data_IF_506078895664
#
_entry.id   IF_506078895664
#
_cell.length_a   1.000
_cell.length_b   1.000
_cell.length_c   1.000
_cell.angle_alpha   90.00
_cell.angle_beta   90.00
_cell.angle_gamma   90.00
#
_symmetry.space_group_name_H-M   'P 1'
#
loop_
_entity.id
_entity.type
_entity.pdbx_description
1 polymer ?
#
# COMPACT_ATOMS: atom_id res chain seq x y z
N UNK A 1 -27.38 -36.90 -47.07
CA UNK A 1 -26.04 -36.28 -46.21
C UNK A 1 -26.48 -35.06 -45.49
N UNK A 2 -27.46 -34.81 -45.22
CA UNK A 2 -27.76 -33.38 -44.28
C UNK A 2 -28.20 -33.93 -42.66
N UNK A 3 -28.85 -34.67 -42.50
CA UNK A 3 -29.27 -34.88 -40.94
C UNK A 3 -28.36 -35.60 -39.77
N UNK A 4 -26.76 -35.71 -40.24
CA UNK A 4 -25.71 -35.87 -39.58
C UNK A 4 -25.33 -34.55 -38.56
N UNK A 5 -25.18 -33.42 -39.57
CA UNK A 5 -24.47 -32.45 -39.47
C UNK A 5 -25.45 -31.37 -38.62
N UNK A 6 -26.18 -31.87 -38.09
CA UNK A 6 -27.12 -30.97 -37.60
C UNK A 6 -27.59 -31.55 -35.83
N UNK A 7 -26.96 -32.70 -35.83
CA UNK A 7 -26.83 -33.19 -34.39
C UNK A 7 -25.44 -32.80 -33.59
N UNK A 8 -24.42 -33.23 -34.17
CA UNK A 8 -23.02 -32.19 -34.04
C UNK A 8 -23.07 -31.27 -33.61
N UNK A 9 -23.98 -30.08 -34.07
CA UNK A 9 -23.99 -28.39 -34.21
C UNK A 9 -25.02 -28.27 -32.73
N UNK A 10 -26.19 -28.89 -33.01
CA UNK A 10 -27.09 -29.46 -31.54
C UNK A 10 -26.08 -29.42 -30.08
N UNK A 11 -24.95 -30.58 -30.68
CA UNK A 11 -24.49 -31.38 -29.18
C UNK A 11 -23.25 -30.21 -28.66
N UNK A 12 -22.35 -29.64 -29.73
CA UNK A 12 -21.85 -28.50 -29.56
C UNK A 12 -21.88 -26.81 -29.12
N UNK A 13 -23.44 -26.71 -29.70
CA UNK A 13 -24.20 -25.65 -29.08
C UNK A 13 -24.84 -25.94 -27.51
N UNK A 14 -25.21 -27.29 -27.11
CA UNK A 14 -25.62 -27.59 -25.54
C UNK A 14 -24.38 -27.32 -24.92
N UNK A 15 -23.16 -27.96 -25.41
CA UNK A 15 -22.01 -28.04 -24.50
C UNK A 15 -21.50 -26.76 -24.08
N UNK A 16 -21.74 -25.95 -24.63
CA UNK A 16 -21.52 -24.04 -24.98
C UNK A 16 -22.28 -23.23 -24.25
N UNK A 17 -23.28 -23.83 -23.91
CA UNK A 17 -24.62 -23.45 -22.95
C UNK A 17 -24.30 -23.91 -21.35
N UNK A 18 -23.79 -25.13 -21.55
CA UNK A 18 -23.55 -26.01 -20.05
C UNK A 18 -21.88 -25.59 -19.60
N UNK A 19 -21.52 -25.02 -20.26
CA UNK A 19 -20.50 -24.46 -19.63
C UNK A 19 -20.36 -23.04 -19.53
N UNK A 20 -21.07 -22.78 -19.10
CA UNK A 20 -20.89 -21.30 -18.79
C UNK A 20 -19.78 -20.50 -19.10
N UNK A 21 -19.86 -19.09 -19.17
CA UNK A 21 -18.59 -18.18 -19.86
C UNK A 21 -18.11 -18.37 -18.43
N UNK A 22 -16.53 -18.74 -18.41
CA UNK A 22 -15.96 -18.90 -16.77
C UNK A 22 -15.92 -17.35 -16.53
N UNK A 23 -16.30 -17.56 -15.01
CA UNK A 23 -17.05 -16.39 -14.63
C UNK A 23 -15.24 -15.82 -14.34
N UNK A 24 -15.23 -14.48 -14.87
CA UNK A 24 -14.10 -13.50 -14.89
C UNK A 24 -13.56 -13.22 -13.63
N UNK A 25 -12.26 -13.84 -13.90
CA UNK A 25 -11.77 -13.81 -12.11
C UNK A 25 -11.71 -12.31 -11.94
N UNK A 26 -12.18 -11.86 -10.19
CA UNK A 26 -11.94 -10.82 -10.22
C UNK A 26 -10.29 -10.25 -10.17
N UNK A 27 -10.00 -9.12 -10.13
CA UNK A 27 -8.84 -8.34 -9.93
C UNK A 27 -8.13 -8.69 -8.52
N UNK A 28 -8.99 -8.51 -7.47
CA UNK A 28 -9.07 -9.02 -6.02
C UNK A 28 -9.78 -10.03 -5.69
N UNK A 29 -9.48 -10.48 -5.17
CA UNK A 29 -10.14 -11.65 -4.45
C UNK A 29 -10.11 -11.52 -2.19
N UNK A 30 -11.07 -12.20 -1.93
CA UNK A 30 -10.99 -12.40 -0.47
C UNK A 30 -10.36 -13.88 -0.19
N UNK A 31 -9.26 -13.73 0.92
CA UNK A 31 -8.34 -14.86 1.10
C UNK A 31 -8.60 -14.79 2.51
N UNK A 32 -8.55 -16.18 3.05
CA UNK A 32 -9.09 -17.08 4.71
C UNK A 32 -7.22 -16.71 4.95
N UNK A 33 -7.12 -15.93 5.78
CA UNK A 33 -5.96 -16.06 6.32
C UNK A 33 -5.63 -16.38 7.55
N UNK A 34 -4.53 -16.83 8.44
CA UNK A 34 -4.41 -17.08 9.93
C UNK A 34 -2.81 -16.82 10.43
N UNK A 35 -3.03 -15.92 11.57
CA UNK A 35 -1.72 -15.80 12.03
C UNK A 35 -0.97 -17.23 12.79
N UNK A 36 0.15 -16.72 12.11
CA UNK A 36 1.65 -17.66 12.14
C UNK A 36 2.21 -17.37 13.21
N UNK A 37 2.59 -16.11 12.97
CA UNK A 37 3.88 -15.64 13.87
C UNK A 37 3.79 -14.09 13.84
N UNK A 38 4.53 -13.47 15.28
CA UNK A 38 4.12 -12.14 15.79
C UNK A 38 5.71 -11.85 15.79
N UNK A 39 6.11 -10.94 14.90
CA UNK A 39 7.83 -10.06 15.17
C UNK A 39 8.06 -9.28 15.68
N UNK A 40 8.78 -9.03 16.55
CA UNK A 40 8.96 -7.80 16.99
C UNK A 40 9.83 -6.85 16.56
N UNK A 41 9.80 -5.52 15.50
CA UNK A 41 10.70 -5.04 14.80
C UNK A 41 11.41 -4.12 15.23
N UNK A 42 10.30 -3.30 16.27
CA UNK A 42 11.04 -2.36 16.76
C UNK A 42 9.86 -1.67 17.98
N UNK A 43 9.65 -1.00 19.26
CA UNK A 43 8.58 -0.60 20.20
C UNK A 43 7.45 -0.62 19.62
N UNK A 44 7.43 0.40 18.11
CA UNK A 44 6.19 0.68 17.54
C UNK A 44 5.93 -0.08 16.46
N UNK A 45 6.91 -1.25 15.87
CA UNK A 45 6.53 -1.52 14.72
C UNK A 45 6.51 -3.00 14.77
N UNK A 46 5.57 -3.99 14.32
CA UNK A 46 5.29 -5.42 14.77
C UNK A 46 5.23 -6.20 13.25
N UNK A 47 5.49 -7.28 12.97
CA UNK A 47 5.17 -8.10 11.80
C UNK A 47 4.52 -9.10 12.07
N UNK A 48 3.24 -9.08 11.40
CA UNK A 48 2.61 -10.02 11.46
C UNK A 48 2.68 -11.06 10.53
N UNK A 49 3.40 -12.60 10.61
CA UNK A 49 2.92 -13.48 9.42
C UNK A 49 1.64 -14.50 9.67
N UNK A 50 1.23 -13.85 8.06
CA UNK A 50 -0.10 -14.74 8.21
C UNK A 50 0.20 -16.06 6.95
N UNK A 51 -1.20 -17.15 7.37
CA UNK A 51 -0.88 -18.13 6.39
C UNK A 51 -1.78 -19.04 5.94
N UNK A 52 -2.07 -19.65 5.31
CA UNK A 52 -3.16 -20.60 4.71
C UNK A 52 -3.13 -20.91 3.52
N UNK A 53 -3.69 -21.63 3.28
CA UNK A 53 -3.62 -22.42 1.15
C UNK A 53 -3.92 -21.22 0.36
N UNK A 54 -5.33 -20.23 0.80
CA UNK A 54 -5.56 -19.02 0.13
C UNK A 54 -4.53 -18.10 0.01
N UNK A 55 -3.34 -18.49 1.04
CA UNK A 55 -2.25 -17.11 0.38
C UNK A 55 -1.46 -17.62 -1.04
N UNK A 56 -1.61 -18.96 -0.99
CA UNK A 56 -0.95 -19.58 -2.60
C UNK A 56 -1.38 -18.90 -3.74
N UNK A 57 -2.93 -18.32 -3.31
CA UNK A 57 -3.60 -18.11 -4.69
C UNK A 57 -3.22 -15.83 -4.61
N UNK A 58 -2.67 -15.43 -3.73
CA UNK A 58 -2.44 -14.02 -3.68
C UNK A 58 -1.36 -13.77 -5.05
N UNK A 59 -1.30 -12.74 -5.10
CA UNK A 59 -0.52 -11.87 -5.65
C UNK A 59 0.47 -11.05 -5.38
N UNK A 60 1.83 -10.22 -5.64
CA UNK A 60 1.60 -8.88 -5.43
C UNK A 60 2.64 -8.27 -6.93
N UNK A 61 2.61 -7.07 -6.77
CA UNK A 61 3.26 -6.92 -8.25
C UNK A 61 4.29 -5.87 -7.84
N UNK A 62 4.20 -5.14 -7.14
CA UNK A 62 5.14 -4.02 -6.46
C UNK A 62 5.28 -4.23 -5.11
N UNK A 63 6.23 -3.40 -4.57
CA UNK A 63 6.47 -3.04 -3.09
C UNK A 63 5.18 -2.21 -1.98
N UNK A 64 4.95 -2.07 -2.83
CA UNK A 64 4.04 -0.65 -1.80
C UNK A 64 2.35 -1.52 -2.68
N UNK A 65 2.47 -3.13 -2.53
CA UNK A 65 1.24 -3.24 -3.12
C UNK A 65 0.48 -3.44 -1.88
N UNK A 66 -0.85 -2.80 -1.73
CA UNK A 66 -1.88 -2.59 -0.96
C UNK A 66 -2.93 -3.74 -1.03
N UNK A 67 -3.17 -3.97 0.58
CA UNK A 67 -4.47 -5.11 1.01
C UNK A 67 -4.99 -4.64 1.72
N UNK A 68 -6.71 -5.24 1.89
CA UNK A 68 -7.52 -4.99 2.90
C UNK A 68 -7.30 -5.98 4.33
N UNK A 69 -7.18 -5.83 5.03
CA UNK A 69 -7.65 -6.78 6.25
C UNK A 69 -8.88 -6.11 6.76
N UNK A 70 -9.76 -7.52 7.46
CA UNK A 70 -11.33 -7.48 7.96
C UNK A 70 -10.83 -8.11 9.50
N UNK A 71 -10.91 -7.01 10.02
CA UNK A 71 -10.82 -7.79 11.48
C UNK A 71 -12.29 -8.37 12.19
N UNK A 72 -12.19 -9.12 13.41
CA UNK A 72 -13.24 -9.51 14.32
C UNK A 72 -14.27 -8.29 14.45
N UNK A 73 -15.36 -8.23 13.97
CA UNK A 73 -16.46 -7.95 14.03
C UNK A 73 -17.00 -7.76 16.01
N UNK A 74 -17.48 -6.32 16.07
CA UNK A 74 -17.51 -5.78 17.47
C UNK A 74 -18.44 -7.03 18.49
N UNK A 75 -19.07 -7.93 17.77
CA UNK A 75 -19.87 -9.13 18.46
C UNK A 75 -19.01 -10.48 18.49
N UNK A 76 -17.43 -9.81 18.71
CA UNK A 76 -16.38 -10.71 18.08
C UNK A 76 -16.29 -11.84 17.35
N UNK A 77 -17.35 -12.00 16.18
CA UNK A 77 -17.02 -12.73 14.97
C UNK A 77 -15.73 -12.87 14.27
N UNK A 78 -15.29 -13.77 13.96
CA UNK A 78 -14.02 -13.61 12.54
C UNK A 78 -15.28 -13.26 11.26
N UNK A 79 -14.17 -12.56 10.34
CA UNK A 79 -14.68 -11.93 9.37
C UNK A 79 -14.75 -13.32 8.22
N UNK A 80 -16.50 -13.42 7.73
CA UNK A 80 -16.80 -13.96 6.75
C UNK A 80 -17.76 -13.38 5.79
N UNK A 81 -16.57 -13.27 4.78
CA UNK A 81 -17.27 -12.58 4.02
C UNK A 81 -17.31 -13.05 2.82
N UNK A 82 -18.26 -13.07 1.44
CA UNK A 82 -18.02 -14.30 0.46
C UNK A 82 -16.65 -14.08 -0.15
N UNK A 83 -15.74 -15.23 -0.32
CA UNK A 83 -15.38 -15.19 -1.60
C UNK A 83 -15.26 -14.95 -3.47
N UNK A 84 -16.35 -15.21 -3.37
CA UNK A 84 -17.03 -14.52 -4.46
C UNK A 84 -17.93 -14.11 -4.95
N UNK A 85 -18.51 -12.96 -5.94
CA UNK A 85 -19.55 -11.62 -5.79
C UNK A 85 -18.85 -10.78 -5.31
N UNK A 86 -19.49 -9.71 -4.60
CA UNK A 86 -19.27 -8.17 -4.37
C UNK A 86 -19.13 -8.72 -2.94
N UNK A 87 -18.19 -8.76 -2.11
CA UNK A 87 -17.74 -8.34 -1.12
C UNK A 87 -17.83 -7.01 -0.32
N UNK A 88 -18.04 -5.83 -0.76
CA UNK A 88 -18.68 -4.67 -0.69
C UNK A 88 -20.03 -4.55 -0.60
N UNK A 89 -20.49 -5.27 -1.38
CA UNK A 89 -22.37 -5.32 -1.19
C UNK A 89 -22.55 -6.25 -0.31
N UNK A 90 -21.98 -7.32 0.02
CA UNK A 90 -22.13 -8.19 1.53
C UNK A 90 -21.66 -7.58 2.38
N UNK A 91 -20.79 -6.80 2.62
CA UNK A 91 -20.48 -6.16 3.61
C UNK A 91 -21.36 -4.82 4.11
N UNK A 92 -21.98 -4.14 3.05
CA UNK A 92 -22.80 -3.39 3.20
C UNK A 92 -23.99 -3.73 3.64
N UNK A 93 -24.45 -4.93 3.42
CA UNK A 93 -25.70 -5.28 3.89
C UNK A 93 -25.53 -5.83 5.30
N UNK A 94 -24.66 -6.11 6.02
CA UNK A 94 -24.39 -6.51 7.58
C UNK A 94 -24.73 -4.76 8.44
N UNK A 95 -25.28 -5.18 9.46
CA UNK A 95 -25.43 -4.35 10.73
C UNK A 95 -23.61 -3.80 11.15
N UNK A 96 -24.28 -2.41 12.03
CA UNK A 96 -22.70 -2.01 12.47
C UNK A 96 -22.23 -3.24 13.41
N UNK A 97 -22.54 -4.04 14.27
CA UNK A 97 -22.17 -4.69 15.08
C UNK A 97 -21.50 -5.86 14.75
N UNK A 98 -22.01 -6.20 13.17
CA UNK A 98 -21.62 -7.50 12.25
C UNK A 98 -20.96 -7.04 11.57
N UNK A 99 -20.55 -5.82 11.19
CA UNK A 99 -19.80 -5.50 9.42
C UNK A 99 -18.36 -5.55 10.31
N UNK A 100 -17.67 -6.33 9.67
CA UNK A 100 -16.02 -6.72 9.92
C UNK A 100 -15.10 -5.15 9.83
N UNK A 101 -14.40 -4.42 10.37
CA UNK A 101 -14.03 -3.29 10.47
C UNK A 101 -12.63 -3.77 9.88
N UNK A 102 -11.97 -2.75 8.51
CA UNK A 102 -11.39 -3.06 7.31
C UNK A 102 -10.13 -1.98 7.55
N UNK A 103 -9.03 -2.46 7.57
CA UNK A 103 -8.23 -0.79 7.16
C UNK A 103 -7.14 -1.63 6.11
N UNK A 104 -6.39 -0.90 5.91
CA UNK A 104 -5.70 -0.98 4.03
C UNK A 104 -3.87 -0.98 4.80
N UNK A 105 -3.21 -1.68 4.76
CA UNK A 105 -2.03 -2.52 4.89
C UNK A 105 -1.27 -3.00 3.51
N UNK A 106 0.60 -2.37 3.68
CA UNK A 106 1.23 -2.88 2.72
C UNK A 106 1.57 -5.03 2.84
N UNK A 107 1.21 -5.22 1.93
CA UNK A 107 2.42 -6.79 1.87
C UNK A 107 3.57 -5.67 2.06
N UNK A 108 4.11 -6.81 3.17
CA UNK A 108 5.51 -6.36 3.16
C UNK A 108 6.31 -7.84 2.62
N UNK A 109 6.09 -8.88 2.70
CA UNK A 109 6.59 -10.20 1.61
C UNK A 109 5.91 -10.86 1.40
N UNK A 110 5.63 -11.45 0.24
CA UNK A 110 4.72 -12.71 -0.11
C UNK A 110 5.24 -14.12 -0.54
N UNK A 111 5.27 -14.81 0.36
CA UNK A 111 5.69 -16.31 -0.03
C UNK A 111 5.01 -17.39 -0.33
N UNK A 112 4.51 -17.37 -1.35
CA UNK A 112 3.10 -17.85 -1.97
C UNK A 112 3.50 -19.43 -1.89
N UNK A 113 4.70 -19.81 -2.27
CA UNK A 113 5.14 -21.63 -2.01
C UNK A 113 5.27 -21.90 -0.39
N UNK A 114 5.47 -21.24 0.18
CA UNK A 114 5.36 -21.29 1.85
C UNK A 114 4.22 -21.40 2.20
N UNK A 115 3.20 -20.45 1.70
CA UNK A 115 1.41 -19.96 2.07
C UNK A 115 2.24 -19.28 3.37
N UNK A 116 2.81 -18.53 3.22
CA UNK A 116 3.22 -17.52 4.00
C UNK A 116 3.26 -15.39 3.32
N UNK A 117 2.58 -14.85 4.04
CA UNK A 117 2.43 -13.31 3.69
C UNK A 117 2.87 -12.75 5.02
N UNK A 118 3.41 -11.45 4.82
CA UNK A 118 4.11 -10.29 5.95
C UNK A 118 3.22 -9.51 6.18
N UNK A 119 2.97 -8.69 7.05
CA UNK A 119 2.53 -7.30 6.89
C UNK A 119 2.92 -6.65 8.74
N UNK A 120 3.22 -5.68 8.14
CA UNK A 120 4.02 -4.96 9.33
C UNK A 120 2.87 -3.97 9.88
N UNK A 121 2.93 -3.87 10.89
CA UNK A 121 1.66 -3.11 11.88
C UNK A 121 2.49 -2.07 12.88
N UNK A 122 2.04 -1.12 13.05
CA UNK A 122 2.19 0.14 13.24
C UNK A 122 1.70 -0.39 14.46
N UNK A 123 1.58 -0.15 15.99
CA UNK A 123 1.90 -0.10 17.42
C UNK A 123 1.65 1.13 17.94
N UNK A 124 0.56 2.00 17.59
CA UNK A 124 -0.13 3.59 18.04
C UNK A 124 -1.04 3.37 19.54
N UNK A 125 -0.81 2.88 20.50
CA UNK A 125 -1.85 3.00 21.44
C UNK A 125 -3.01 1.68 20.95
N UNK A 126 -4.30 1.85 21.93
CA UNK A 126 -5.64 0.79 21.57
C UNK A 126 -6.42 2.23 21.32
N UNK A 127 -6.19 2.64 19.23
CA UNK A 127 -7.09 3.55 18.98
C UNK A 127 -7.44 3.37 17.36
N UNK A 128 -8.67 1.88 17.59
CA UNK A 128 -9.18 1.68 16.71
C UNK A 128 -8.88 0.08 16.26
N UNK A 129 -9.90 -0.66 15.68
CA UNK A 129 -9.97 -2.05 15.51
C UNK A 129 -8.84 -3.01 14.93
N UNK A 130 -7.70 -2.48 14.56
CA UNK A 130 -6.97 -3.01 13.70
C UNK A 130 -5.67 -3.11 14.90
N UNK A 131 -5.46 -1.95 15.70
CA UNK A 131 -4.34 -1.52 16.71
C UNK A 131 -4.86 -2.86 18.31
N UNK A 132 -6.22 -2.38 18.37
CA UNK A 132 -7.19 -3.30 19.44
C UNK A 132 -6.62 -4.79 19.27
N UNK A 133 -7.01 -5.39 18.17
CA UNK A 133 -6.76 -6.51 17.39
C UNK A 133 -5.19 -6.69 17.50
N UNK A 134 -3.88 -6.22 17.22
CA UNK A 134 -2.76 -6.35 16.98
C UNK A 134 -2.16 -6.01 18.70
N UNK A 135 -3.11 -5.72 19.38
CA UNK A 135 -2.05 -5.91 20.60
C UNK A 135 -2.96 -7.30 21.31
N UNK A 136 -3.39 -7.75 21.03
CA UNK A 136 -4.27 -8.94 21.64
C UNK A 136 -4.36 -10.54 21.10
N UNK A 137 -3.49 -9.77 19.81
CA UNK A 137 -3.72 -11.19 18.76
C UNK A 137 -2.86 -12.42 19.40
N UNK A 138 -3.42 -13.45 18.52
CA UNK A 138 -2.73 -14.59 19.63
C UNK A 138 -2.47 -15.84 17.69
N UNK A 139 -1.42 -16.03 18.09
CA UNK A 139 -1.03 -17.11 17.06
C UNK A 139 -2.41 -18.41 16.88
N UNK A 140 -2.96 -18.82 15.74
CA UNK A 140 -4.42 -19.19 14.80
C UNK A 140 -5.45 -18.48 15.03
N UNK A 141 -5.16 -16.70 14.76
CA UNK A 141 -6.20 -15.75 15.09
C UNK A 141 -6.40 -15.70 13.49
N UNK A 142 -7.98 -15.67 12.96
CA UNK A 142 -8.39 -15.93 12.15
C UNK A 142 -8.87 -14.47 11.61
N UNK A 143 -8.16 -13.98 10.08
CA UNK A 143 -8.87 -12.75 9.44
C UNK A 143 -9.36 -13.40 7.80
N UNK A 144 -9.40 -12.17 7.64
CA UNK A 144 -9.77 -11.99 6.04
C UNK A 144 -9.11 -11.28 5.32
N UNK A 145 -8.71 -11.15 4.05
CA UNK A 145 -7.57 -10.38 3.12
C UNK A 145 -8.15 -10.21 2.22
N UNK A 146 -8.14 -8.75 1.34
CA UNK A 146 -8.72 -8.74 0.16
C UNK A 146 -7.59 -8.03 -0.61
N UNK A 147 -6.78 -9.33 -0.94
CA UNK A 147 -5.96 -8.75 -2.19
C UNK A 147 -5.64 -9.55 -3.67
N UNK A 148 -4.33 -8.57 -4.30
CA UNK A 148 -4.59 -9.47 -6.24
C UNK A 148 -4.63 -10.79 -5.94
N UNK A 149 -5.77 -11.32 -7.41
CA UNK A 149 -5.72 -12.84 -7.35
C UNK A 149 -4.75 -12.95 -8.54
N UNK A 150 -4.15 -14.12 -8.35
CA UNK A 150 -3.11 -14.84 -8.83
C UNK A 150 -3.39 -14.97 -10.33
N UNK A 151 -4.41 -15.64 -10.40
CA UNK A 151 -5.42 -16.24 -11.74
C UNK A 151 -6.01 -14.89 -12.31
N UNK A 152 -5.59 -13.78 -12.16
CA UNK A 152 -6.24 -12.66 -12.54
C UNK A 152 -4.80 -11.95 -14.11
N UNK A 153 -5.16 -12.59 -15.30
CA UNK A 153 -4.17 -11.91 -16.52
C UNK A 153 -3.91 -10.34 -16.66
N UNK A 154 -3.83 -9.72 -16.21
CA UNK A 154 -4.01 -8.32 -16.25
C UNK A 154 -3.31 -7.91 -14.78
N UNK A 155 -3.17 -6.00 -15.12
CA UNK A 155 -2.73 -5.65 -13.95
C UNK A 155 -3.97 -5.11 -13.14
N UNK A 156 -3.53 -5.43 -11.59
CA UNK A 156 -5.02 -5.15 -10.75
C UNK A 156 -4.82 -3.81 -9.96
N UNK A 157 -3.63 -3.22 -10.15
CA UNK A 157 -3.61 -1.74 -9.52
C UNK A 157 -3.09 -2.21 -7.99
N UNK A 158 -3.67 -1.32 -7.22
CA UNK A 158 -3.32 -1.29 -5.59
C UNK A 158 -1.74 -0.49 -5.02
N UNK A 159 -1.17 -0.38 -6.04
CA UNK A 159 0.37 0.17 -5.84
C UNK A 159 0.63 1.06 -6.84
N UNK A 160 1.21 2.83 -5.71
CA UNK A 160 1.88 3.60 -6.38
C UNK A 160 3.07 3.23 -7.41
N UNK A 161 4.26 2.56 -6.62
CA UNK A 161 5.47 2.35 -6.84
C UNK A 161 5.71 2.26 -8.71
N UNK A 162 5.49 3.53 -9.38
CA UNK A 162 5.59 3.00 -10.95
C UNK A 162 7.22 4.09 -11.38
N UNK A 163 8.37 3.75 -10.95
CA UNK A 163 9.47 4.42 -11.57
C UNK A 163 9.49 4.64 -12.85
N UNK A 164 9.91 6.10 -13.34
CA UNK A 164 10.53 5.88 -14.56
C UNK A 164 11.31 4.81 -15.37
N UNK A 165 11.50 4.48 -16.54
CA UNK A 165 12.58 4.12 -17.13
C UNK A 165 13.61 4.25 -17.04
N UNK A 166 13.95 6.13 -16.98
CA UNK A 166 15.06 6.54 -17.12
C UNK A 166 15.70 7.17 -15.60
N UNK A 167 15.14 6.46 -14.72
CA UNK A 167 15.15 7.04 -13.26
C UNK A 167 16.88 6.95 -13.13
N UNK A 168 17.53 8.30 -12.67
CA UNK A 168 18.31 8.91 -11.99
C UNK A 168 19.02 9.39 -10.81
N UNK A 169 17.59 9.89 -10.19
CA UNK A 169 17.42 10.10 -9.03
C UNK A 169 16.17 9.94 -8.18
N UNK A 170 16.53 9.70 -7.18
CA UNK A 170 15.17 8.64 -5.99
C UNK A 170 14.84 9.80 -4.75
N UNK A 171 13.77 10.10 -4.54
CA UNK A 171 13.13 10.47 -3.22
C UNK A 171 12.56 9.55 -2.71
N UNK A 172 12.37 9.02 -1.34
CA UNK A 172 11.53 8.76 -0.79
C UNK A 172 11.21 9.40 0.31
N UNK A 173 10.07 9.90 1.25
CA UNK A 173 9.53 10.11 2.14
C UNK A 173 8.45 9.84 2.61
N UNK A 174 8.28 9.55 4.11
CA UNK A 174 7.36 8.91 4.79
C UNK A 174 7.89 8.85 6.59
N UNK A 175 6.49 8.47 6.66
CA UNK A 175 6.26 8.28 8.22
C UNK A 175 6.44 6.41 8.62
N UNK A 176 6.38 6.18 9.79
CA UNK A 176 6.00 4.20 10.09
C UNK A 176 5.33 3.63 9.27
N UNK A 177 4.31 4.38 8.77
CA UNK A 177 2.86 3.67 8.45
C UNK A 177 3.34 3.65 6.81
N UNK A 178 4.06 4.00 6.18
CA UNK A 178 4.46 3.79 4.81
C UNK A 178 5.76 3.52 4.86
N UNK A 179 6.56 2.89 5.89
CA UNK A 179 7.82 2.11 6.28
C UNK A 179 7.95 0.97 5.56
N UNK A 180 6.91 0.23 5.71
CA UNK A 180 6.83 -1.20 4.92
C UNK A 180 7.05 -1.36 3.45
N UNK A 181 5.92 -0.40 3.16
CA UNK A 181 6.34 0.14 1.64
C UNK A 181 8.10 0.31 1.22
N UNK A 182 8.21 1.40 1.75
CA UNK A 182 9.97 2.18 1.80
C UNK A 182 10.97 1.03 1.73
N UNK A 183 10.39 -0.20 2.68
CA UNK A 183 11.82 -1.08 3.01
C UNK A 183 11.51 -2.11 2.19
N UNK A 184 10.29 -2.16 1.18
CA UNK A 184 10.10 -2.74 -0.34
C UNK A 184 11.01 -2.63 -1.71
N UNK A 185 11.01 -1.10 -1.26
CA UNK A 185 11.14 0.20 -2.52
C UNK A 185 12.49 -0.03 -2.46
N UNK A 186 13.46 0.14 -1.54
CA UNK A 186 15.08 0.46 -1.10
C UNK A 186 15.52 -1.06 -1.52
N UNK A 187 14.76 -2.44 -1.40
CA UNK A 187 15.31 -3.94 -1.44
C UNK A 187 15.27 -3.71 -2.87
N UNK A 188 13.86 -3.58 -3.60
CA UNK A 188 14.00 -3.63 -5.43
C UNK A 188 15.10 -2.55 -5.76
N UNK A 189 14.71 -1.61 -4.87
CA UNK A 189 16.10 -0.67 -5.53
C UNK A 189 17.43 -1.06 -5.74
N UNK A 190 18.09 -2.01 -4.47
CA UNK A 190 19.21 -2.26 -4.50
C UNK A 190 19.40 -3.70 -5.54
N UNK A 191 18.70 -4.59 -5.31
CA UNK A 191 18.74 -5.43 -6.76
C UNK A 191 18.56 -5.16 -8.00
N UNK A 192 17.55 -4.44 -8.46
CA UNK A 192 17.48 -3.84 -9.59
C UNK A 192 18.50 -2.57 -10.66
N UNK A 193 18.18 -1.54 -9.34
CA UNK A 193 18.97 -0.51 -9.65
C UNK A 193 20.16 -0.11 -8.84
N UNK A 194 20.76 -0.69 -8.47
CA UNK A 194 21.88 -0.52 -7.16
C UNK A 194 22.57 1.02 -7.44
N UNK A 195 23.02 1.42 -8.53
CA UNK A 195 24.01 2.78 -9.21
C UNK A 195 23.03 3.81 -8.78
N UNK A 196 21.68 3.81 -8.93
CA UNK A 196 20.81 5.11 -8.98
C UNK A 196 20.67 5.51 -7.26
N UNK A 197 21.08 6.82 -7.24
CA UNK A 197 20.73 7.67 -5.98
C UNK A 197 19.54 7.28 -5.09
N UNK A 198 19.83 7.28 -4.22
CA UNK A 198 18.11 7.01 -3.28
C UNK A 198 19.06 8.50 -2.57
N UNK A 199 17.19 9.25 -2.22
CA UNK A 199 17.47 10.11 -0.81
C UNK A 199 16.07 9.36 -0.20
N UNK A 200 16.34 8.96 1.17
CA UNK A 200 15.10 8.61 1.80
C UNK A 200 14.86 9.25 3.13
N UNK A 201 14.09 9.60 3.63
CA UNK A 201 13.86 10.17 4.90
C UNK A 201 12.51 9.90 5.44
N UNK A 202 12.51 8.89 6.47
CA UNK A 202 11.66 8.40 7.58
C UNK A 202 11.40 8.60 8.80
N UNK A 203 10.31 8.97 8.81
CA UNK A 203 9.89 9.69 10.17
C UNK A 203 9.39 8.50 11.07
N UNK A 204 10.08 8.49 12.41
CA UNK A 204 9.18 7.46 13.12
C UNK A 204 9.18 7.92 14.64
N UNK A 205 8.63 6.90 15.81
CA UNK A 205 8.09 7.89 16.72
C UNK A 205 9.33 8.11 17.67
N UNK A 206 10.36 6.68 17.59
CA UNK A 206 12.04 7.25 18.66
C UNK A 206 12.82 6.37 17.57
N UNK A 207 14.14 6.82 18.38
CA UNK A 207 15.45 6.32 17.37
C UNK A 207 15.53 4.86 17.48
N UNK A 208 14.23 3.74 18.77
CA UNK A 208 14.50 2.85 18.47
C UNK A 208 13.57 1.86 17.52
N UNK A 209 12.61 2.65 17.10
CA UNK A 209 11.83 2.64 15.61
C UNK A 209 13.19 2.55 14.29
N UNK A 210 14.29 3.24 14.17
CA UNK A 210 15.05 3.10 13.21
C UNK A 210 15.56 1.71 12.86
N UNK A 211 15.10 0.92 11.62
CA UNK A 211 15.29 -0.49 11.83
C UNK A 211 16.64 -0.58 10.93
N UNK A 212 17.25 -1.44 10.79
CA UNK A 212 18.43 -2.04 9.42
C UNK A 212 17.78 -2.20 7.98
N UNK A 213 17.87 -1.78 7.48
CA UNK A 213 17.16 -1.82 6.10
C UNK A 213 18.05 -2.15 4.91
N UNK A 214 17.51 -3.09 4.27
CA UNK A 214 18.61 -3.71 3.48
C UNK A 214 18.03 -2.47 2.03
N UNK A 215 19.63 -1.75 1.51
CA UNK A 215 19.54 -0.69 0.93
C UNK A 215 20.60 -1.29 0.14
N UNK A 216 20.73 -0.18 -1.24
CA UNK A 216 22.04 0.06 -2.29
C UNK A 216 23.11 1.00 -1.14
N UNK A 217 24.50 0.64 -1.51
CA UNK A 217 25.82 1.72 -1.12
C UNK A 217 25.22 3.50 -2.02
N UNK A 218 24.37 3.27 -2.69
CA UNK A 218 24.13 5.00 -3.42
C UNK A 218 22.66 5.53 -2.34
N UNK A 219 22.36 4.78 -1.30
CA UNK A 219 21.16 5.17 -0.13
C UNK A 219 21.72 5.95 0.39
N UNK A 220 21.12 7.34 0.84
CA UNK A 220 21.11 8.08 1.57
C UNK A 220 20.38 8.00 2.81
N UNK A 221 20.05 6.83 3.75
CA UNK A 221 19.22 6.93 4.81
C UNK A 221 19.16 8.07 5.86
N UNK A 222 17.58 8.65 5.98
CA UNK A 222 18.24 9.31 7.03
C UNK A 222 16.90 8.81 7.92
N UNK A 223 17.13 8.94 9.19
CA UNK A 223 15.84 8.74 10.33
C UNK A 223 15.49 9.73 10.81
N UNK A 224 14.59 10.27 11.32
CA UNK A 224 13.79 11.41 11.80
C UNK A 224 12.77 11.05 12.97
N UNK A 225 13.42 10.46 13.97
CA UNK A 225 13.01 10.10 15.35
C UNK A 225 12.38 11.61 15.56
N UNK A 226 10.51 11.54 16.11
CA UNK A 226 9.90 12.48 16.65
C UNK A 226 10.22 12.70 17.97
N UNK A 227 10.80 11.57 18.77
CA UNK A 227 10.84 12.14 20.08
C UNK A 227 12.50 12.86 20.30
N UNK A 228 13.33 12.59 19.55
CA UNK A 228 14.53 13.04 19.28
C UNK A 228 14.29 14.62 19.02
N UNK A 229 13.67 15.03 17.71
CA UNK A 229 13.15 15.99 17.29
C UNK A 229 12.62 16.85 17.62
N UNK A 230 11.48 16.65 18.96
CA UNK A 230 10.47 16.96 19.61
C UNK A 230 9.55 17.63 18.65
N UNK A 231 9.25 16.79 17.82
CA UNK A 231 8.03 17.53 16.94
C UNK A 231 6.85 16.50 16.60
N UNK A 232 6.03 17.00 15.95
CA UNK A 232 4.64 16.29 15.82
C UNK A 232 4.49 15.58 14.70
N UNK A 233 3.63 15.07 14.26
CA UNK A 233 3.40 13.43 13.25
C UNK A 233 3.79 14.79 11.78
N UNK A 234 4.55 14.10 11.29
CA UNK A 234 4.99 14.67 10.01
C UNK A 234 5.41 16.10 9.70
N UNK A 235 5.80 17.16 10.62
CA UNK A 235 6.44 18.11 11.13
C UNK A 235 8.19 17.57 10.02
N UNK A 236 8.60 16.50 10.97
CA UNK A 236 10.25 16.30 9.95
C UNK A 236 10.32 16.20 9.18
N UNK A 237 9.25 14.98 7.78
CA UNK A 237 8.81 15.01 6.71
C UNK A 237 8.52 16.59 5.96
N UNK A 238 8.15 17.46 6.65
CA UNK A 238 8.03 18.65 6.02
C UNK A 238 9.56 19.34 6.01
N UNK A 239 10.14 19.17 7.04
CA UNK A 239 11.58 20.35 6.96
C UNK A 239 12.31 18.67 6.17
N UNK A 240 12.46 18.09 6.46
CA UNK A 240 13.12 17.22 5.41
C UNK A 240 13.45 17.21 3.86
N UNK A 241 11.79 17.92 3.73
CA UNK A 241 11.72 18.12 2.26
C UNK A 241 12.66 19.32 1.80
N UNK A 242 12.13 20.62 2.80
CA UNK A 242 12.30 21.85 2.93
C UNK A 242 13.62 22.31 2.97
N UNK A 243 14.54 21.21 3.72
CA UNK A 243 15.85 22.00 4.62
C UNK A 243 16.69 21.15 3.95
N UNK A 244 16.80 19.95 3.60
CA UNK A 244 17.80 18.62 3.47
C UNK A 244 18.02 17.90 2.32
N UNK A 245 16.67 18.07 1.59
CA UNK A 245 16.31 16.92 0.29
C UNK A 245 16.88 17.76 -0.89
N UNK A 246 17.72 17.37 -1.71
CA UNK A 246 18.35 18.00 -2.80
C UNK A 246 17.18 17.13 -4.13
N UNK A 247 17.11 18.21 -4.17
CA UNK A 247 15.63 18.94 -5.29
C UNK A 247 16.38 19.03 -6.61
N UNK A 248 15.80 18.83 -7.86
CA UNK A 248 16.22 19.34 -9.28
C UNK A 248 15.95 21.26 -9.42
N UNK A 249 16.64 21.20 -9.88
CA UNK A 249 16.48 22.82 -10.76
C UNK A 249 15.26 23.13 -10.60
N UNK A 250 14.69 23.62 -10.75
CA UNK A 250 12.98 24.48 -10.97
C UNK A 250 13.19 24.71 -12.75
N UNK A 251 12.50 23.88 -13.37
CA UNK A 251 12.74 24.08 -14.62
C UNK A 251 12.26 24.81 -14.93
N UNK A 252 13.36 25.58 -16.11
CA UNK A 252 13.86 27.40 -16.30
C UNK A 252 12.32 27.06 -17.60
N UNK A 253 10.95 27.61 -17.36
CA UNK A 253 10.00 27.55 -18.46
C UNK A 253 9.06 27.33 -17.67
N UNK A 254 8.02 27.73 -17.03
CA UNK A 254 6.88 28.09 -17.27
C UNK A 254 6.64 28.78 -16.03
N UNK A 255 6.48 30.25 -16.05
CA UNK A 255 5.90 31.28 -14.67
C UNK A 255 4.55 31.44 -14.66
N UNK A 256 4.05 30.17 -14.82
CA UNK A 256 2.26 30.18 -14.69
C UNK A 256 2.62 29.33 -13.50
N UNK A 257 1.66 30.31 -12.56
CA UNK A 257 1.01 29.71 -11.01
C UNK A 257 0.37 28.63 -11.35
N UNK A 258 0.86 27.20 -10.95
CA UNK A 258 -0.07 26.12 -11.34
C UNK A 258 -0.68 26.23 -10.35
N UNK A 259 -2.29 26.75 -10.60
CA UNK A 259 -3.43 26.39 -9.72
C UNK A 259 -3.62 24.87 -9.15
N UNK A 260 -3.12 24.77 -7.86
CA UNK A 260 -3.49 23.50 -7.35
C UNK A 260 -5.24 23.63 -6.86
N UNK A 261 -5.25 22.39 -7.57
CA UNK A 261 -6.67 22.19 -6.77
C UNK A 261 -7.03 21.59 -5.28
N UNK A 262 -7.87 22.54 -4.65
CA UNK A 262 -7.95 22.52 -3.13
C UNK A 262 -8.52 21.00 -3.02
N UNK A 263 -7.80 20.09 -2.28
CA UNK A 263 -7.91 19.02 -1.76
C UNK A 263 -8.26 19.25 -0.19
N UNK A 264 -9.65 18.86 0.19
CA UNK A 264 -10.42 18.59 1.32
C UNK A 264 -10.06 17.44 2.11
N UNK A 265 -8.95 17.95 2.69
CA UNK A 265 -8.23 16.10 3.59
C UNK A 265 -9.11 16.24 4.35
N UNK A 266 -10.03 16.32 4.94
CA UNK A 266 -11.15 16.46 6.15
C UNK A 266 -11.92 15.39 5.74
N UNK A 267 -12.38 15.32 4.60
CA UNK A 267 -13.77 14.34 4.04
C UNK A 267 -12.73 13.26 3.07
N UNK A 268 -11.77 13.81 2.14
CA UNK A 268 -10.85 12.22 1.31
C UNK A 268 -9.50 12.09 1.48
N UNK A 269 -9.23 11.37 1.69
CA UNK A 269 -7.91 10.95 1.65
C UNK A 269 -7.08 11.37 -0.16
N UNK A 270 -6.03 12.30 0.52
CA UNK A 270 -5.16 12.69 -0.80
C UNK A 270 -4.19 11.71 -1.18
N UNK A 271 -4.64 11.84 -2.82
CA UNK A 271 -3.86 10.74 -3.30
C UNK A 271 -4.04 11.14 -5.22
N UNK A 272 -2.61 11.57 -5.26
CA UNK A 272 -1.86 12.29 -6.03
C UNK A 272 -1.22 10.94 -7.02
N UNK A 273 -1.20 10.79 -8.15
CA UNK A 273 0.01 9.65 -8.50
C UNK A 273 0.70 10.40 -9.95
N UNK A 274 1.62 10.20 -9.99
CA UNK A 274 2.85 10.34 -10.79
C UNK A 274 2.46 9.69 -12.33
N UNK A 275 2.61 10.12 -13.84
CA UNK A 275 2.59 9.84 -14.52
C UNK A 275 4.07 9.79 -15.01
N UNK A 276 4.28 9.19 -14.76
CA UNK A 276 6.08 8.69 -14.97
C UNK A 276 6.08 8.75 -16.67
N UNK A 277 6.70 10.15 -17.32
CA UNK A 277 7.47 10.37 -18.75
C UNK A 277 8.78 9.62 -18.72
N UNK A 278 9.78 10.02 -19.67
CA UNK A 278 10.86 9.92 -19.54
C UNK A 278 11.90 10.62 -18.39
N UNK A 279 11.03 11.19 -17.61
CA UNK A 279 11.56 11.80 -16.17
C UNK A 279 13.05 11.00 -15.48
N UNK A 280 13.92 11.75 -15.37
CA UNK A 280 14.85 11.64 -14.50
C UNK A 280 15.35 11.54 -13.47
N UNK A 281 14.10 12.02 -12.29
CA UNK A 281 13.77 12.27 -10.94
C UNK A 281 12.57 11.83 -10.95
N UNK A 282 11.75 10.67 -9.80
CA UNK A 282 11.49 10.45 -9.36
C UNK A 282 10.48 10.63 -7.74
N UNK A 283 9.83 10.79 -7.06
CA UNK A 283 9.27 10.87 -5.50
C UNK A 283 8.04 10.18 -5.28
N UNK A 284 8.68 9.43 -4.36
CA UNK A 284 7.35 8.51 -3.89
C UNK A 284 7.14 8.74 -2.37
N UNK A 285 6.33 9.90 -1.78
CA UNK A 285 5.87 10.30 -0.48
C UNK A 285 4.69 9.70 -0.11
N UNK A 286 4.68 8.83 1.39
CA UNK A 286 3.58 8.78 1.89
C UNK A 286 3.57 9.00 2.89
N UNK A 287 2.38 9.39 3.73
CA UNK A 287 2.17 9.10 5.65
C UNK A 287 1.08 10.34 5.76
N UNK A 288 1.53 11.16 6.98
CA UNK A 288 0.35 11.19 7.74
C UNK A 288 -0.53 12.71 6.07
N UNK A 289 -1.51 12.82 6.28
CA UNK A 289 -1.94 13.57 5.07
C UNK A 289 -2.09 14.90 5.05
N UNK A 290 -2.07 16.18 6.43
CA UNK A 290 -1.90 16.95 6.30
C UNK A 290 -0.23 17.32 5.69
N UNK A 291 0.69 16.66 5.98
CA UNK A 291 2.15 16.52 5.82
C UNK A 291 2.47 16.21 4.56
N UNK A 292 1.84 15.28 3.70
CA UNK A 292 1.86 14.87 2.68
C UNK A 292 1.47 16.33 1.83
N UNK A 293 0.09 16.79 2.42
CA UNK A 293 -0.28 17.77 2.14
C UNK A 293 0.48 19.38 1.50
N UNK A 294 1.48 19.39 2.80
CA UNK A 294 1.93 20.78 2.75
C UNK A 294 3.16 20.45 1.94
N UNK A 295 3.83 19.06 1.53
CA UNK A 295 4.74 18.74 0.72
C UNK A 295 4.61 18.86 -0.78
N UNK A 296 3.67 18.28 -0.89
CA UNK A 296 2.50 19.01 -2.56
C UNK A 296 2.86 19.93 -2.86
N UNK A 297 2.28 20.90 -2.25
CA UNK A 297 2.45 22.98 -2.15
C UNK A 297 3.76 23.35 -2.16
N UNK A 298 4.51 22.57 -1.53
CA UNK A 298 5.91 23.17 -1.16
C UNK A 298 7.00 22.25 -2.65
N UNK A 299 6.21 21.37 -3.44
CA UNK A 299 6.96 20.63 -4.53
C UNK A 299 6.26 21.34 -5.96
N UNK A 300 5.29 21.29 -5.80
CA UNK A 300 4.64 22.01 -7.37
C UNK A 300 4.71 23.55 -7.19
N UNK A 301 4.16 24.11 -5.70
CA UNK A 301 3.93 26.02 -6.21
C UNK A 301 5.33 26.66 -5.91
N UNK A 302 6.12 25.89 -5.07
CA UNK A 302 7.04 26.60 -4.67
C UNK A 302 8.41 26.34 -5.28
N UNK A 303 8.64 25.08 -6.19
CA UNK A 303 9.78 24.66 -6.43
C UNK A 303 9.31 24.12 -7.63
N UNK A 304 8.23 24.39 -8.32
CA UNK A 304 7.77 24.36 -9.72
C UNK A 304 8.12 22.87 -10.40
N UNK A 305 8.17 21.96 -9.53
CA UNK A 305 8.41 20.23 -9.66
C UNK A 305 7.25 19.78 -10.56
N UNK A 306 7.26 19.16 -11.74
CA UNK A 306 6.44 18.43 -12.13
C UNK A 306 5.70 17.61 -11.69
N UNK A 307 4.42 17.32 -11.50
CA UNK A 307 3.48 16.08 -10.85
C UNK A 307 3.95 15.34 -11.46
N UNK A 308 3.97 15.10 -12.96
CA UNK A 308 4.59 13.32 -13.81
C UNK A 308 5.78 13.00 -12.80
N UNK A 309 6.23 13.56 -12.26
CA UNK A 309 7.79 12.75 -10.94
C UNK A 309 7.27 12.90 -9.67
N UNK A 310 5.88 13.02 -9.41
CA UNK A 310 5.72 13.08 -7.73
C UNK A 310 4.39 12.20 -7.49
N UNK A 311 4.48 11.31 -6.70
CA UNK A 311 3.44 10.13 -5.95
C UNK A 311 2.96 11.23 -4.65
N UNK A 312 2.39 11.48 -4.14
CA UNK A 312 1.67 11.93 -2.93
C UNK A 312 0.46 11.35 -2.52
N UNK A 313 1.10 10.35 -1.43
CA UNK A 313 -0.07 9.51 -1.10
C UNK A 313 -0.37 9.75 0.96
N UNK A 314 -1.88 10.67 0.92
CA UNK A 314 -1.98 10.11 2.61
C UNK A 314 -2.17 8.94 2.83
N UNK A 315 -1.70 8.58 4.00
CA UNK A 315 -2.09 6.77 4.03
C UNK A 315 -3.32 7.21 5.61
N UNK A 316 -2.92 8.23 6.32
CA UNK A 316 -3.88 8.19 7.89
C UNK A 316 -3.94 9.98 8.02
N UNK A 317 -4.73 9.97 8.87
CA UNK A 317 -4.98 11.54 9.27
C UNK A 317 -4.85 11.68 11.23
N UNK A 318 -4.37 12.57 11.51
CA UNK A 318 -3.82 12.50 13.20
C UNK A 318 -5.60 12.80 13.22
N UNK A 319 -6.11 11.94 14.31
CA UNK A 319 -7.45 12.50 14.61
C UNK A 319 -9.08 11.75 14.06
N UNK A 320 -8.26 11.27 12.77
CA UNK A 320 -9.60 10.69 11.67
C UNK A 320 -9.45 9.49 11.91
N UNK A 321 -10.41 8.52 11.38
CA UNK A 321 -10.74 7.04 11.43
C UNK A 321 -10.99 6.82 9.88
N UNK A 322 -10.72 6.54 9.16
CA UNK A 322 -11.41 6.16 7.60
C UNK A 322 -11.53 4.34 7.69
N UNK A 323 -12.83 4.50 7.13
CA UNK A 323 -12.90 3.06 6.92
C UNK A 323 -12.73 2.30 5.33
#
# INVERSE_FOLDING_TARGET
MSASTSLTNALGNGLRKLVGKPARTSAYGVFDVQLKAIIALSPSLSRFVFSGEDVGQMRTLAADQRIKIFFPSADGQYPNLPKQGSWQQARRGLSAEQSPPMRTYTIRDLRREALEVDVDFVLHGVNGPASTWATQARIGDRLQMVAPNLTFDADPGGYEWRPPKNLRNLLLIGDETALPAIAGILEQMAADLPEVPVQAFIEVPCEADCLDLTCSRATELNWLPREVLHCSHGEAMIHAIRELARLPAAAAGTGAKVALEEVDIDRQILWELAQPGNGDFYAWIAGESAAVMNIRRYLITERGLDRSALTLMGYWRAGRTFD
#
